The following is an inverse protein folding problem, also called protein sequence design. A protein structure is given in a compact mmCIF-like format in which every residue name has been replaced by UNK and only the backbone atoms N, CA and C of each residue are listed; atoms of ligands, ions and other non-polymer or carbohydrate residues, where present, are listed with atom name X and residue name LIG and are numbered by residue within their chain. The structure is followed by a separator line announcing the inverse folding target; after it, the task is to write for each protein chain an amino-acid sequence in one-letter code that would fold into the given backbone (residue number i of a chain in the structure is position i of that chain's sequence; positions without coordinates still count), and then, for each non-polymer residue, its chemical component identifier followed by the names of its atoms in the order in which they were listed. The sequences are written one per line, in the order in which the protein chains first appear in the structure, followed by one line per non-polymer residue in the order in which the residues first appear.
data_IF_838674209769
#
_entry.id   IF_838674209769
#
_cell.length_a   1.000
_cell.length_b   1.000
_cell.length_c   1.000
_cell.angle_alpha   90.00
_cell.angle_beta   90.00
_cell.angle_gamma   90.00
#
_symmetry.space_group_name_H-M   'P 1'
#
loop_
_entity.id
_entity.type
_entity.pdbx_description
1 polymer ?
#
# COMPACT_ATOMS: atom_id res chain seq x y z
N UNK A 1 -8.92 15.00 -5.28
CA UNK A 1 -9.83 15.10 -3.81
C UNK A 1 -9.82 15.97 -3.43
N UNK A 2 -9.62 17.76 -4.26
CA UNK A 2 -10.09 18.70 -4.45
C UNK A 2 -10.97 19.38 -5.81
N UNK A 3 -11.32 18.15 -6.40
CA UNK A 3 -12.41 18.78 -7.38
C UNK A 3 -13.75 18.04 -7.15
N UNK A 4 -13.95 17.34 -6.32
CA UNK A 4 -15.15 16.82 -5.62
C UNK A 4 -15.73 17.06 -4.82
N UNK A 5 -15.57 18.16 -3.65
CA UNK A 5 -16.35 18.34 -2.63
C UNK A 5 -15.83 17.21 -1.53
N UNK A 6 -15.21 16.38 -1.85
CA UNK A 6 -14.57 15.10 -1.10
C UNK A 6 -13.71 15.50 0.32
N UNK A 7 -14.15 15.53 1.36
CA UNK A 7 -13.32 16.54 2.87
C UNK A 7 -12.75 15.31 3.49
N UNK A 8 -11.34 14.81 3.21
CA UNK A 8 -10.92 13.65 3.21
C UNK A 8 -9.36 14.67 4.22
N UNK A 9 -9.36 14.19 5.19
CA UNK A 9 -7.85 14.34 6.01
C UNK A 9 -6.47 13.47 5.59
N UNK A 10 -6.06 13.99 5.02
CA UNK A 10 -4.78 13.35 4.03
C UNK A 10 -3.44 13.43 5.25
N UNK A 11 -3.05 12.56 6.08
CA UNK A 11 -1.63 12.36 6.69
C UNK A 11 -0.55 12.00 6.15
N UNK A 12 0.13 12.46 5.38
CA UNK A 12 1.45 11.90 4.70
C UNK A 12 2.86 11.94 5.46
N UNK A 13 3.14 10.61 5.52
CA UNK A 13 5.16 10.82 6.36
C UNK A 13 5.66 10.45 5.57
N UNK A 14 6.72 10.68 4.99
CA UNK A 14 7.67 10.54 4.14
C UNK A 14 9.18 11.24 4.55
N UNK A 15 10.10 10.76 4.56
CA UNK A 15 11.23 11.09 4.85
C UNK A 15 11.84 11.98 3.69
N UNK A 16 11.82 11.71 2.77
CA UNK A 16 12.39 11.74 1.43
C UNK A 16 11.35 12.13 -0.18
N UNK A 17 10.41 12.87 -0.13
CA UNK A 17 9.35 12.70 -0.86
C UNK A 17 10.28 13.33 -2.37
N UNK A 18 9.36 12.25 -3.26
CA UNK A 18 10.23 12.64 -4.28
C UNK A 18 9.03 13.44 -5.64
N UNK A 19 8.25 13.85 -5.28
CA UNK A 19 6.87 14.18 -6.01
C UNK A 19 6.46 15.68 -5.43
N UNK A 20 6.16 16.26 -6.35
CA UNK A 20 5.90 17.78 -6.31
C UNK A 20 4.63 17.69 -5.50
N UNK A 21 4.45 18.89 -4.43
CA UNK A 21 3.10 18.60 -3.35
C UNK A 21 2.22 20.32 -3.42
N UNK A 22 3.21 20.96 -4.75
CA UNK A 22 2.05 22.43 -4.50
C UNK A 22 0.71 22.21 -4.86
N UNK A 23 -0.56 22.72 -4.60
CA UNK A 23 -1.86 22.71 -4.67
C UNK A 23 -2.72 21.70 -3.48
N UNK A 24 -2.09 20.87 -2.80
CA UNK A 24 -2.13 19.60 -2.08
C UNK A 24 -2.77 20.11 -0.82
N UNK A 25 -3.80 19.76 -0.17
CA UNK A 25 -4.03 20.23 1.43
C UNK A 25 -4.19 18.54 1.79
N UNK A 26 -2.50 18.91 2.25
CA UNK A 26 -2.24 17.37 3.19
C UNK A 26 -1.53 18.13 4.12
N UNK A 27 -1.94 17.01 5.40
CA UNK A 27 -0.43 17.17 6.45
C UNK A 27 0.82 16.46 6.32
N UNK A 28 1.92 17.45 5.78
CA UNK A 28 2.92 16.53 5.42
C UNK A 28 3.66 16.46 6.60
N UNK A 29 4.71 15.25 7.05
CA UNK A 29 5.24 15.09 8.09
C UNK A 29 6.48 14.81 7.49
N UNK A 30 7.75 15.38 7.14
CA UNK A 30 8.89 14.75 6.74
C UNK A 30 10.18 13.83 7.81
N UNK A 31 9.56 12.73 8.36
CA UNK A 31 9.93 11.72 9.17
C UNK A 31 9.87 10.67 8.57
N UNK A 32 10.96 9.48 9.29
CA UNK A 32 11.18 8.88 8.49
C UNK A 32 10.09 7.96 9.69
N UNK A 33 9.58 6.83 9.52
CA UNK A 33 9.01 5.88 10.20
C UNK A 33 9.14 5.39 11.96
N UNK A 34 10.36 5.03 12.08
CA UNK A 34 11.58 4.58 12.70
C UNK A 34 11.04 5.73 14.23
N UNK A 35 11.15 6.82 13.67
CA UNK A 35 11.47 8.22 14.81
C UNK A 35 9.70 8.51 14.73
N UNK A 36 8.63 8.08 14.42
CA UNK A 36 7.43 8.46 15.03
C UNK A 36 6.99 7.64 16.19
N UNK A 37 6.13 8.51 16.77
CA UNK A 37 5.91 8.19 18.03
C UNK A 37 4.28 7.29 17.38
N UNK A 38 4.20 6.16 17.73
CA UNK A 38 3.25 5.47 17.00
C UNK A 38 2.00 5.91 17.76
N UNK A 39 1.93 6.12 19.51
CA UNK A 39 0.24 7.01 19.91
C UNK A 39 0.34 8.25 19.27
N UNK A 40 1.07 9.24 18.19
CA UNK A 40 0.31 10.12 18.03
C UNK A 40 -0.18 9.88 16.26
N UNK A 41 -0.04 8.47 16.03
CA UNK A 41 -0.57 8.42 14.92
C UNK A 41 -2.11 8.62 14.60
N UNK A 42 -2.43 8.70 13.85
CA UNK A 42 -4.52 9.66 13.54
C UNK A 42 -4.75 7.90 13.72
N UNK A 43 -5.84 8.07 14.11
CA UNK A 43 -6.62 6.65 14.48
C UNK A 43 -7.46 6.50 13.43
N UNK A 44 -7.55 5.68 12.73
CA UNK A 44 -8.17 5.45 11.67
C UNK A 44 -9.27 4.36 11.92
N UNK A 45 -10.32 4.40 11.45
CA UNK A 45 -12.00 3.90 11.61
C UNK A 45 -12.57 3.29 10.32
N UNK A 46 -13.24 2.23 10.44
CA UNK A 46 -13.87 2.09 8.92
C UNK A 46 -13.95 2.74 7.93
N UNK A 47 -13.22 2.53 6.64
CA UNK A 47 -13.37 3.55 5.28
C UNK A 47 -12.38 4.25 5.25
N UNK A 48 -11.88 4.39 6.52
CA UNK A 48 -10.09 4.92 6.12
C UNK A 48 -9.29 4.17 5.44
N UNK A 49 -8.15 4.75 4.37
CA UNK A 49 -7.08 4.64 3.84
C UNK A 49 -6.17 4.71 4.54
N UNK A 50 -5.08 3.30 4.93
CA UNK A 50 -4.13 3.06 5.03
C UNK A 50 -2.97 2.72 3.83
N UNK A 51 -2.38 3.89 3.17
CA UNK A 51 -1.51 3.49 1.86
C UNK A 51 -0.30 3.36 2.76
N UNK A 52 0.74 2.50 1.82
CA UNK A 52 1.66 1.81 2.45
C UNK A 52 2.60 2.02 1.31
N UNK A 53 3.88 2.62 0.99
CA UNK A 53 4.92 2.56 -0.22
C UNK A 53 6.36 2.97 0.81
N UNK A 54 6.65 1.48 1.18
CA UNK A 54 7.52 1.35 2.27
C UNK A 54 9.19 1.21 1.86
N UNK A 55 10.17 0.96 2.61
CA UNK A 55 11.57 0.75 1.73
C UNK A 55 11.27 -0.97 1.16
N UNK A 56 10.23 -1.92 1.23
CA UNK A 56 9.88 -3.02 1.14
C UNK A 56 11.30 -4.17 1.66
N UNK A 57 11.74 -3.55 2.39
CA UNK A 57 13.01 -4.30 3.42
C UNK A 57 12.26 -4.83 4.75
N UNK A 58 12.07 -5.92 4.80
CA UNK A 58 10.95 -6.59 6.29
C UNK A 58 12.99 -6.91 7.03
N UNK A 59 13.11 -6.39 7.64
CA UNK A 59 14.43 -6.62 8.76
C UNK A 59 13.96 -5.84 10.23
N UNK A 60 14.59 -5.76 11.38
CA UNK A 60 14.22 -5.84 13.21
C UNK A 60 14.55 -3.99 12.43
N UNK A 61 13.83 -3.48 13.48
CA UNK A 61 13.92 -1.87 12.92
C UNK A 61 13.67 -1.13 11.90
N UNK A 62 12.97 -1.97 10.47
CA UNK A 62 12.80 -1.16 9.60
C UNK A 62 11.19 -0.77 9.92
N UNK A 63 10.98 -0.08 8.79
CA UNK A 63 9.62 0.51 8.74
C UNK A 63 8.39 -0.59 8.11
N UNK A 64 8.95 -1.49 7.07
CA UNK A 64 8.33 -2.86 7.52
C UNK A 64 7.63 -4.01 8.32
N UNK A 65 8.97 -3.33 9.40
CA UNK A 65 8.86 -4.39 10.50
C UNK A 65 8.22 -3.45 11.53
N UNK A 66 8.18 -2.45 11.96
CA UNK A 66 7.14 -1.51 12.11
C UNK A 66 5.35 -1.40 11.83
N UNK A 67 5.31 -1.74 10.95
CA UNK A 67 3.94 -1.01 9.77
C UNK A 67 3.02 -2.22 10.04
N UNK A 68 4.32 -3.98 9.67
CA UNK A 68 3.65 -5.56 10.11
C UNK A 68 3.32 -5.47 12.13
N UNK A 69 4.48 -5.15 12.70
CA UNK A 69 4.15 -5.89 14.34
C UNK A 69 3.89 -4.73 14.96
N UNK A 70 3.33 -3.61 14.65
CA UNK A 70 2.81 -2.35 15.63
C UNK A 70 2.06 -1.77 14.92
N UNK A 71 1.97 -1.38 13.71
CA UNK A 71 0.51 -0.55 13.25
C UNK A 71 -0.30 -1.77 12.47
N UNK A 72 -0.27 -2.85 11.79
CA UNK A 72 -1.47 -3.57 11.01
C UNK A 72 -1.87 -4.29 12.42
N UNK A 73 -1.80 -4.52 13.66
CA UNK A 73 -2.38 -5.27 14.47
C UNK A 73 -3.44 -4.36 14.98
N UNK A 74 -3.31 -3.21 15.03
CA UNK A 74 -4.41 -1.88 15.58
C UNK A 74 -5.45 -1.73 15.16
N UNK A 75 -5.01 -2.09 13.98
CA UNK A 75 -6.36 -1.80 12.98
C UNK A 75 -7.69 -2.32 13.04
N UNK A 76 -8.50 -1.08 13.17
CA UNK A 76 -10.04 -1.86 13.61
C UNK A 76 -10.53 -2.30 12.26
N UNK A 77 -11.38 -3.13 12.25
CA UNK A 77 -12.26 -3.52 11.34
C UNK A 77 -12.66 -2.83 10.05
N UNK A 78 -12.65 -3.00 8.91
CA UNK A 78 -12.96 -2.15 7.71
C UNK A 78 -12.23 -0.72 7.85
N UNK A 79 -10.83 -1.05 7.63
CA UNK A 79 -9.99 -0.06 6.99
C UNK A 79 -9.52 -0.94 5.92
N UNK A 80 -8.99 0.24 4.43
CA UNK A 80 -8.74 0.20 3.80
C UNK A 80 -7.28 -0.34 3.83
N UNK A 81 -6.29 -1.24 3.31
CA UNK A 81 -4.87 -1.01 3.54
C UNK A 81 -4.44 -1.06 1.99
N UNK A 82 -3.86 -0.19 1.51
CA UNK A 82 -3.05 -0.42 0.06
C UNK A 82 -1.34 -0.25 0.07
N UNK A 83 -0.71 -1.91 -0.45
CA UNK A 83 0.38 -1.92 -0.79
C UNK A 83 0.84 -1.37 -2.17
N UNK A 84 2.01 -0.83 -2.40
CA UNK A 84 3.00 -0.59 -3.33
C UNK A 84 3.69 -1.87 -3.18
N UNK A 85 4.29 -1.98 -4.63
CA UNK A 85 4.78 -2.84 -5.30
C UNK A 85 4.48 -4.58 -4.74
N UNK A 86 3.41 -5.48 -5.12
CA UNK A 86 3.17 -6.35 -4.28
C UNK A 86 2.96 -7.45 -5.72
N UNK A 87 3.69 -7.87 -5.77
CA UNK A 87 3.43 -8.76 -7.38
C UNK A 87 2.58 -9.88 -7.10
N UNK A 88 2.57 -10.60 -5.81
CA UNK A 88 2.03 -11.88 -5.64
C UNK A 88 1.21 -12.51 -6.96
N UNK A 89 0.72 -13.97 -7.23
CA UNK A 89 1.80 -15.04 -6.60
C UNK A 89 3.05 -15.07 -7.14
N UNK A 90 3.26 -13.95 -7.67
CA UNK A 90 4.92 -14.07 -8.67
C UNK A 90 6.06 -13.87 -7.61
N UNK A 91 7.48 -13.65 -7.74
CA UNK A 91 8.82 -13.33 -6.95
C UNK A 91 8.40 -11.85 -7.44
N UNK A 92 9.16 -10.73 -6.86
CA UNK A 92 9.82 -9.51 -7.54
C UNK A 92 10.32 -9.58 -9.08
N UNK A 93 10.18 -8.45 -10.01
CA UNK A 93 10.95 -9.13 -10.90
C UNK A 93 12.24 -9.01 -10.87
N UNK A 94 12.88 -9.89 -11.75
CA UNK A 94 14.20 -10.42 -12.00
C UNK A 94 15.29 -9.01 -12.59
N UNK A 95 14.80 -7.95 -13.09
CA UNK A 95 15.15 -6.87 -12.83
C UNK A 95 15.45 -6.00 -11.61
N UNK A 96 14.79 -6.61 -10.43
CA UNK A 96 14.67 -5.72 -9.57
C UNK A 96 15.44 -6.56 -8.51
N UNK A 97 16.06 -7.49 -8.41
CA UNK A 97 16.68 -8.30 -7.37
C UNK A 97 17.66 -7.75 -6.93
N UNK A 98 18.52 -6.83 -7.44
CA UNK A 98 19.34 -5.67 -6.77
C UNK A 98 18.74 -4.90 -5.65
N UNK A 99 17.69 -4.70 -5.61
CA UNK A 99 17.05 -3.84 -4.37
C UNK A 99 16.52 -4.94 -3.35
N UNK A 100 16.84 -6.41 -3.01
CA UNK A 100 16.37 -7.21 -1.71
C UNK A 100 15.23 -7.08 -2.19
N UNK A 101 14.15 -6.80 -2.16
CA UNK A 101 12.58 -6.39 -1.43
C UNK A 101 12.50 -7.79 -1.21
N UNK A 102 11.65 -7.93 0.01
CA UNK A 102 11.31 -8.75 0.87
C UNK A 102 10.25 -8.51 1.55
N UNK A 103 9.46 -7.70 1.45
CA UNK A 103 7.89 -7.05 2.24
C UNK A 103 6.89 -8.10 1.47
N UNK A 104 7.01 -8.86 0.29
CA UNK A 104 5.76 -9.67 -0.29
C UNK A 104 6.07 -10.72 0.79
N UNK A 105 6.65 -11.38 1.07
CA UNK A 105 7.05 -12.69 1.82
C UNK A 105 6.26 -12.62 2.92
N UNK A 106 6.34 -11.52 3.67
CA UNK A 106 5.69 -11.32 4.74
C UNK A 106 4.24 -11.10 4.37
N UNK A 107 4.01 -9.93 3.62
CA UNK A 107 2.45 -9.94 2.97
C UNK A 107 2.13 -11.52 2.52
N UNK A 108 2.59 -12.00 2.07
CA UNK A 108 1.82 -13.62 1.47
C UNK A 108 1.68 -14.22 3.21
N UNK A 109 2.32 -14.03 4.46
CA UNK A 109 2.03 -14.58 5.48
C UNK A 109 1.09 -14.00 5.81
N UNK A 110 0.67 -12.97 6.03
CA UNK A 110 -0.86 -11.77 6.74
C UNK A 110 -1.76 -12.42 6.05
N UNK A 111 -1.89 -12.86 4.54
CA UNK A 111 -3.17 -13.23 3.98
C UNK A 111 -3.11 -14.56 4.10
N UNK A 112 -2.45 -15.86 4.30
CA UNK A 112 -2.55 -17.20 5.05
C UNK A 112 -3.17 -16.93 6.42
N UNK A 113 -3.36 -15.55 7.07
CA UNK A 113 -4.45 -15.10 7.99
C UNK A 113 -5.66 -14.61 7.84
N UNK A 114 -6.52 -14.79 8.95
CA UNK A 114 -8.30 -14.26 8.83
C UNK A 114 -8.19 -13.04 8.98
N UNK A 115 -7.32 -11.99 9.17
CA UNK A 115 -7.75 -10.19 9.52
C UNK A 115 -7.62 -9.18 8.44
N UNK A 116 -6.79 -9.90 7.40
CA UNK A 116 -6.80 -9.11 5.68
C UNK A 116 -7.57 -10.39 5.10
N UNK A 117 -8.27 -9.34 4.46
CA UNK A 117 -9.48 -9.85 3.28
C UNK A 117 -8.61 -9.16 2.06
N UNK A 118 -8.16 -9.62 0.67
CA UNK A 118 -7.61 -8.97 -0.44
C UNK A 118 -8.87 -8.98 -1.11
N UNK A 119 -8.76 -7.37 -1.26
CA UNK A 119 -10.07 -7.04 -2.42
C UNK A 119 -9.57 -7.07 -3.54
N UNK A 120 -8.53 -6.14 -3.73
CA UNK A 120 -7.79 -6.04 -5.10
C UNK A 120 -6.57 -6.30 -5.48
N UNK A 121 -5.83 -6.52 -6.54
CA UNK A 121 -4.90 -6.43 -6.88
C UNK A 121 -4.47 -6.38 -8.09
N UNK A 122 -3.99 -5.60 -8.73
CA UNK A 122 -4.01 -4.92 -9.80
C UNK A 122 -3.14 -6.15 -10.79
N UNK A 123 -1.59 -6.04 -10.21
CA UNK A 123 -0.71 -7.47 -10.67
C UNK A 123 -1.83 -8.51 -11.02
N UNK A 124 -1.88 -9.13 -9.90
CA UNK A 124 -3.10 -10.69 -10.17
C UNK A 124 -4.60 -10.48 -11.40
N UNK A 125 -5.21 -9.57 -11.12
CA UNK A 125 -6.06 -9.02 -12.39
C UNK A 125 -5.50 -8.83 -13.41
N UNK A 126 -4.47 -8.37 -14.27
CA UNK A 126 -3.98 -7.92 -15.14
C UNK A 126 -2.97 -9.34 -15.72
N UNK A 127 -2.70 -10.23 -15.27
CA UNK A 127 -1.84 -11.80 -15.13
C UNK A 127 -2.27 -12.43 -15.04
N UNK A 128 -3.16 -12.83 -14.00
CA UNK A 128 -3.78 -13.70 -14.21
C UNK A 128 -5.86 -14.20 -14.26
N UNK A 129 -6.56 -13.24 -14.15
CA UNK A 129 -7.31 -12.94 -14.57
C UNK A 129 -8.20 -11.54 -15.18
N UNK A 130 -7.58 -11.25 -16.36
CA UNK A 130 -8.12 -9.72 -17.19
C UNK A 130 -9.04 -9.94 -17.68
N UNK A 131 -10.14 -11.03 -17.79
CA UNK A 131 -11.11 -11.32 -17.88
C UNK A 131 -12.37 -9.99 -16.83
N UNK A 132 -11.78 -9.98 -16.01
CA UNK A 132 -12.58 -8.92 -14.85
C UNK A 132 -12.16 -7.97 -14.93
N UNK A 133 -11.42 -7.33 -15.80
CA UNK A 133 -10.70 -5.84 -16.00
C UNK A 133 -11.98 -5.37 -17.47
N UNK A 134 -12.08 -6.53 -18.32
CA UNK A 134 -13.17 -6.35 -19.20
C UNK A 134 -14.68 -6.31 -18.44
N UNK A 135 -15.28 -6.80 -17.92
CA UNK A 135 -15.99 -7.34 -17.45
C UNK A 135 -16.38 -5.79 -16.44
N UNK A 136 -15.82 -5.14 -15.75
CA UNK A 136 -15.39 -4.01 -14.79
C UNK A 136 -15.19 -3.26 -16.04
N UNK A 137 -15.14 -2.73 -16.65
CA UNK A 137 -15.10 -1.95 -17.47
C UNK A 137 -14.11 -0.88 -17.37
N UNK A 138 -12.75 -1.39 -16.96
CA UNK A 138 -11.31 -0.89 -17.26
C UNK A 138 -10.43 -1.28 -18.04
N UNK A 139 -10.46 -2.24 -19.03
CA UNK A 139 -10.21 -3.06 -20.37
C UNK A 139 -9.13 -1.66 -21.17
N UNK A 140 -10.15 -0.49 -21.11
CA UNK A 140 -9.40 0.80 -21.48
C UNK A 140 -8.27 1.70 -20.94
N UNK A 141 -7.89 1.29 -19.64
CA UNK A 141 -7.21 1.91 -18.93
C UNK A 141 -5.29 1.38 -19.72
N UNK A 142 -4.65 1.92 -20.35
CA UNK A 142 -3.42 1.56 -20.99
C UNK A 142 -2.45 2.05 -20.18
N UNK A 143 -1.82 0.86 -20.07
CA UNK A 143 -0.58 0.64 -18.95
C UNK A 143 0.83 1.30 -19.68
N UNK A 144 1.79 2.50 -19.23
CA UNK A 144 2.55 3.20 -19.68
C UNK A 144 3.69 2.13 -20.17
N UNK A 145 4.40 1.75 -21.05
CA UNK A 145 5.26 1.29 -21.49
C UNK A 145 6.61 0.95 -20.28
N UNK A 146 6.78 0.13 -20.28
CA UNK A 146 7.83 -0.50 -18.90
C UNK A 146 7.27 -0.04 -17.57
N UNK A 147 5.74 0.08 -17.23
CA UNK A 147 5.17 0.00 -16.04
C UNK A 147 4.91 -1.00 -15.58
N UNK A 148 4.96 -1.88 -14.49
CA UNK A 148 4.18 -2.91 -13.78
C UNK A 148 3.05 -2.37 -13.02
N UNK A 149 2.21 -3.05 -12.89
CA UNK A 149 1.05 -2.74 -12.04
C UNK A 149 1.70 -3.78 -10.45
N UNK A 150 1.35 -2.90 -10.02
CA UNK A 150 1.86 -3.68 -8.03
C UNK A 150 1.00 -3.04 -7.37
N UNK A 151 -0.18 -3.13 -7.52
CA UNK A 151 -1.03 -2.47 -6.36
C UNK A 151 -1.91 -3.78 -5.70
N UNK A 152 -1.31 -3.69 -4.45
CA UNK A 152 -2.32 -4.95 -3.61
C UNK A 152 -3.67 -3.89 -2.32
N UNK A 153 -4.64 -4.40 -2.52
CA UNK A 153 -5.35 -3.70 -1.54
C UNK A 153 -6.27 -4.82 -0.40
N UNK A 154 -5.89 -4.40 0.57
CA UNK A 154 -6.87 -5.16 1.10
C UNK A 154 -7.73 -4.42 2.35
N UNK A 155 -8.82 -5.12 3.10
CA UNK A 155 -9.65 -5.48 4.05
C UNK A 155 -9.69 -5.39 5.37
N UNK A 156 -9.41 -4.55 6.77
CA UNK A 156 -9.41 -5.25 7.97
C UNK A 156 -10.73 -5.91 7.82
N UNK A 157 -10.82 -6.96 8.94
CA UNK A 157 -11.69 -7.97 9.46
C UNK A 157 -11.81 -7.88 10.60
#
# INVERSE_FOLDING_TARGET
INDENIKSNVVCRDPEPRAARHGLDINFIRIPLQKVDLKGLPVLRKGDILFIDSSHIGVPGSDVDIIVSSILPMLPPGVFIHFHDIFLPDPYPKNWEWREYNEQLIISALLAGKKFNPIFSSYFIRNYAPEHLRELGFDWIQVLPGSIESSLWLETR
#
